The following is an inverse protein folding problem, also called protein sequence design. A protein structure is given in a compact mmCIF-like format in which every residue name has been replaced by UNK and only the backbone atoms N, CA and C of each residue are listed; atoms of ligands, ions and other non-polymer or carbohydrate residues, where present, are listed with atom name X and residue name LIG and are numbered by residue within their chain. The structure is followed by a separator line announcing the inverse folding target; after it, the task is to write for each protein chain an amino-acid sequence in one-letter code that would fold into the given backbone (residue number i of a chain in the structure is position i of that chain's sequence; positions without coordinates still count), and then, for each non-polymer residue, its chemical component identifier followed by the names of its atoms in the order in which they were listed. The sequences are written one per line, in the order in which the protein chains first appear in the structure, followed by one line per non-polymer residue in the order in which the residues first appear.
data_IF_203706138058
#
_entry.id   IF_203706138058
#
_cell.length_a   1.000
_cell.length_b   1.000
_cell.length_c   1.000
_cell.angle_alpha   90.00
_cell.angle_beta   90.00
_cell.angle_gamma   90.00
#
_symmetry.space_group_name_H-M   'P 1'
#
loop_
_entity.id
_entity.type
_entity.pdbx_description
1 polymer ?
#
# COMPACT_ATOMS: atom_id res chain seq x y z
N UNK A 1 22.73 -10.65 12.42
CA UNK A 1 22.24 -10.33 13.52
C UNK A 1 20.98 -9.69 13.47
N UNK A 2 19.76 -9.63 13.96
CA UNK A 2 18.66 -8.93 14.05
C UNK A 2 18.00 -8.58 13.06
N UNK A 3 18.48 -9.47 11.72
CA UNK A 3 17.54 -8.74 10.80
C UNK A 3 16.19 -9.62 10.80
N UNK A 4 15.22 -9.71 10.41
CA UNK A 4 13.58 -10.21 9.85
C UNK A 4 13.78 -12.09 9.54
N UNK A 5 14.61 -12.10 8.68
CA UNK A 5 14.68 -13.18 7.95
C UNK A 5 15.30 -14.12 9.12
N UNK A 6 16.16 -13.59 9.99
CA UNK A 6 16.69 -13.87 11.34
C UNK A 6 15.94 -14.46 12.00
N UNK A 7 14.74 -13.53 12.81
CA UNK A 7 13.73 -13.57 13.54
C UNK A 7 12.69 -14.96 13.18
N UNK A 8 12.56 -15.33 11.63
CA UNK A 8 11.78 -16.47 11.78
C UNK A 8 12.19 -17.78 11.84
N UNK A 9 13.91 -17.75 11.41
CA UNK A 9 14.36 -18.74 12.01
C UNK A 9 14.68 -19.26 13.34
N UNK A 10 14.89 -18.28 13.76
CA UNK A 10 14.84 -18.24 15.84
C UNK A 10 13.29 -18.68 16.26
N UNK A 11 12.53 -18.15 15.53
CA UNK A 11 10.87 -18.37 16.09
C UNK A 11 10.70 -20.00 15.91
N UNK A 12 11.54 -20.43 14.63
CA UNK A 12 11.33 -22.37 14.33
C UNK A 12 12.54 -22.93 15.64
N UNK A 13 13.26 -22.44 15.81
CA UNK A 13 14.30 -22.77 16.85
C UNK A 13 13.45 -22.85 18.06
N UNK A 14 12.43 -21.92 18.82
CA UNK A 14 11.63 -21.91 19.92
C UNK A 14 10.35 -22.69 19.31
N UNK A 15 10.29 -23.33 18.40
CA UNK A 15 8.70 -24.35 17.95
C UNK A 15 7.71 -23.45 17.95
N UNK A 16 7.63 -22.36 17.51
CA UNK A 16 6.78 -21.26 17.22
C UNK A 16 6.54 -21.83 15.71
N UNK A 17 7.00 -21.97 14.74
CA UNK A 17 6.93 -21.83 13.67
C UNK A 17 7.21 -23.30 12.96
N UNK A 18 6.70 -24.37 12.17
CA UNK A 18 7.51 -25.20 11.57
C UNK A 18 9.08 -25.23 10.73
N UNK A 19 10.03 -25.47 10.69
CA UNK A 19 11.05 -24.93 9.84
C UNK A 19 10.96 -25.03 8.73
N UNK A 20 10.14 -25.99 8.34
CA UNK A 20 9.82 -26.29 6.24
C UNK A 20 9.11 -24.93 6.23
N UNK A 21 8.04 -23.98 6.87
CA UNK A 21 7.85 -22.90 6.38
C UNK A 21 8.27 -21.58 6.64
N UNK A 22 9.84 -21.62 7.18
CA UNK A 22 11.03 -20.46 7.37
C UNK A 22 11.12 -20.00 6.00
N UNK A 23 11.49 -20.89 4.90
CA UNK A 23 11.69 -20.18 3.53
C UNK A 23 10.63 -19.31 3.15
N UNK A 24 9.40 -19.77 3.12
CA UNK A 24 8.00 -19.06 2.62
C UNK A 24 7.40 -18.06 3.16
N UNK A 25 7.98 -18.04 4.28
CA UNK A 25 7.43 -16.72 5.00
C UNK A 25 8.41 -15.52 5.07
N UNK A 26 10.45 -16.43 4.67
CA UNK A 26 11.06 -15.32 3.89
C UNK A 26 10.81 -14.91 2.43
N UNK A 27 10.14 -15.49 1.76
CA UNK A 27 9.97 -15.17 0.28
C UNK A 27 8.41 -14.30 0.39
N UNK A 28 7.68 -14.66 1.18
CA UNK A 28 6.56 -13.78 1.58
C UNK A 28 6.98 -12.09 2.40
N UNK A 29 8.04 -12.38 2.64
CA UNK A 29 8.54 -11.12 3.17
C UNK A 29 9.21 -10.13 1.73
N UNK A 30 10.12 -11.13 1.45
CA UNK A 30 11.16 -10.19 0.80
C UNK A 30 10.37 -9.85 -0.88
N UNK A 31 9.40 -11.04 -1.69
CA UNK A 31 8.67 -10.67 -2.49
C UNK A 31 8.50 -9.09 -3.01
N UNK A 32 7.25 -8.85 -1.71
CA UNK A 32 6.66 -7.45 -1.72
C UNK A 32 7.06 -6.61 -1.30
N UNK A 33 8.39 -6.52 -0.58
CA UNK A 33 9.29 -5.12 -0.15
C UNK A 33 9.88 -4.99 -1.31
N UNK A 34 9.95 -5.56 -2.90
CA UNK A 34 10.90 -5.17 -3.81
C UNK A 34 9.93 -4.30 -4.58
N UNK A 35 9.21 -5.40 -5.49
CA UNK A 35 8.41 -4.75 -6.63
C UNK A 35 7.88 -3.72 -5.96
N UNK A 36 6.84 -3.61 -4.89
CA UNK A 36 6.59 -2.29 -4.47
C UNK A 36 7.03 -1.22 -4.03
N UNK A 37 7.79 -1.31 -3.66
CA UNK A 37 8.81 -0.25 -3.70
C UNK A 37 9.53 0.53 -4.64
N UNK A 38 10.02 -0.08 -5.45
CA UNK A 38 10.54 -0.21 -6.94
C UNK A 38 9.20 0.93 -7.65
N UNK A 39 7.97 0.32 -7.84
CA UNK A 39 7.27 1.33 -8.40
C UNK A 39 6.97 2.51 -7.70
N UNK A 40 6.70 2.50 -6.40
CA UNK A 40 6.19 3.37 -5.58
C UNK A 40 7.82 4.84 -6.02
N UNK A 41 8.84 4.32 -6.07
CA UNK A 41 9.85 5.32 -6.35
C UNK A 41 9.79 5.51 -7.50
N UNK A 42 9.93 4.84 -8.63
CA UNK A 42 9.44 5.06 -10.11
C UNK A 42 8.26 5.85 -10.35
N UNK A 43 7.30 5.86 -9.74
CA UNK A 43 5.98 6.44 -9.58
C UNK A 43 6.32 8.03 -9.34
N UNK A 44 6.75 8.16 -8.09
CA UNK A 44 6.91 9.52 -7.48
C UNK A 44 7.87 10.15 -8.44
N UNK A 45 8.70 9.85 -9.01
CA UNK A 45 10.02 10.37 -10.23
C UNK A 45 9.20 10.79 -11.50
N UNK A 46 8.30 10.05 -11.70
CA UNK A 46 7.59 10.32 -13.02
C UNK A 46 6.61 11.12 -12.89
N UNK A 47 5.57 11.50 -11.37
CA UNK A 47 4.63 12.74 -11.13
C UNK A 47 5.62 13.50 -10.72
N UNK A 48 6.96 14.03 -10.33
CA UNK A 48 7.85 15.09 -10.48
C UNK A 48 8.01 15.28 -12.28
N UNK A 49 8.23 14.53 -12.83
CA UNK A 49 8.57 14.77 -13.73
C UNK A 49 7.22 15.46 -14.69
N UNK A 50 6.37 14.85 -14.42
CA UNK A 50 5.07 15.23 -14.95
C UNK A 50 4.54 16.49 -14.66
N UNK A 51 4.39 17.00 -13.29
CA UNK A 51 4.14 18.04 -12.43
C UNK A 51 5.44 18.78 -12.11
N UNK A 52 6.50 19.73 -12.77
CA UNK A 52 7.53 20.16 -12.56
C UNK A 52 7.41 21.29 -11.25
N UNK A 53 6.13 21.51 -11.45
CA UNK A 53 5.64 22.84 -10.30
C UNK A 53 5.89 22.48 -8.76
N UNK A 54 5.08 21.00 -8.80
CA UNK A 54 4.90 19.94 -7.47
C UNK A 54 6.93 19.92 -7.24
N UNK A 55 7.53 19.36 -8.29
CA UNK A 55 8.57 19.41 -7.84
C UNK A 55 9.33 20.74 -7.31
N UNK A 56 9.26 22.05 -7.86
CA UNK A 56 10.07 22.89 -7.61
C UNK A 56 9.30 23.21 -5.42
N UNK A 57 8.23 23.12 -5.42
CA UNK A 57 7.68 23.33 -4.43
C UNK A 57 8.29 21.93 -3.29
N UNK A 58 8.72 20.85 -3.61
CA UNK A 58 9.44 20.25 -2.53
C UNK A 58 11.04 20.39 -2.79
N UNK A 59 11.48 21.15 -3.73
CA UNK A 59 12.93 21.06 -3.59
C UNK A 59 13.07 22.62 -2.72
N UNK A 60 12.27 23.63 -2.82
CA UNK A 60 11.83 24.96 -2.44
C UNK A 60 11.92 24.96 -0.25
N UNK A 61 10.94 23.31 -0.55
CA UNK A 61 10.87 23.06 1.27
C UNK A 61 10.69 21.38 1.14
N UNK A 62 12.25 21.00 1.59
CA UNK A 62 12.28 19.54 2.04
C UNK A 62 11.30 19.17 2.92
N UNK A 63 10.71 20.02 3.92
CA UNK A 63 9.98 19.17 4.82
C UNK A 63 8.29 18.52 3.87
N UNK A 64 8.37 18.73 2.56
CA UNK A 64 6.92 18.41 2.09
C UNK A 64 7.25 17.08 1.50
N UNK A 65 8.53 16.49 1.62
CA UNK A 65 9.29 15.47 0.54
C UNK A 65 8.04 14.04 1.60
N UNK A 66 8.17 13.76 3.21
CA UNK A 66 7.65 12.63 3.42
C UNK A 66 5.79 12.59 2.80
N UNK A 67 5.09 14.41 2.89
CA UNK A 67 3.47 13.99 2.28
C UNK A 67 3.74 14.05 0.98
N UNK A 68 4.99 14.31 0.10
CA UNK A 68 4.83 13.70 -1.84
C UNK A 68 4.90 12.25 -2.06
N UNK A 69 5.89 11.50 -1.42
CA UNK A 69 5.79 10.01 -0.87
C UNK A 69 4.88 9.62 -0.73
N UNK A 70 3.72 10.07 -0.01
CA UNK A 70 2.06 9.65 0.19
C UNK A 70 1.39 10.24 -0.56
N UNK A 71 1.42 11.23 -0.77
CA UNK A 71 0.60 11.52 -2.61
C UNK A 71 0.62 10.78 -3.56
N UNK A 72 2.02 10.76 -4.17
CA UNK A 72 2.55 10.30 -5.15
C UNK A 72 1.65 8.77 -4.71
N UNK A 73 2.01 7.72 -3.59
CA UNK A 73 1.42 6.58 -3.18
C UNK A 73 -0.13 6.51 -3.36
N UNK A 74 -0.69 7.95 -3.03
CA UNK A 74 -2.65 7.77 -3.12
C UNK A 74 -2.56 7.67 -4.67
N UNK A 75 -2.12 8.71 -5.15
CA UNK A 75 -2.58 8.93 -6.35
C UNK A 75 -2.36 7.18 -7.25
N UNK A 76 -0.88 6.65 -7.80
CA UNK A 76 -0.44 5.47 -8.22
C UNK A 76 -0.55 4.17 -8.08
N UNK A 77 -1.07 4.29 -6.76
CA UNK A 77 -1.20 3.15 -5.65
C UNK A 77 -0.38 1.67 -6.31
N UNK A 78 0.90 1.56 -5.99
CA UNK A 78 1.47 0.41 -6.85
C UNK A 78 1.01 -1.16 -6.76
N UNK A 79 0.00 -1.21 -5.54
CA UNK A 79 -0.67 -2.79 -5.08
C UNK A 79 -2.02 -1.92 -5.85
N UNK A 80 -2.67 -2.05 -6.94
CA UNK A 80 -4.12 -1.49 -7.33
C UNK A 80 -5.03 -1.63 -6.49
N UNK A 81 -4.90 -3.20 -6.04
CA UNK A 81 -6.14 -3.53 -5.17
C UNK A 81 -5.56 -5.42 -4.51
N UNK A 82 -6.41 -5.44 -3.65
CA UNK A 82 -5.86 -7.04 -3.23
C UNK A 82 -8.05 -7.95 -3.05
N UNK A 83 -7.70 -9.31 -3.00
CA UNK A 83 -9.26 -10.06 -3.10
C UNK A 83 -9.18 -10.40 -1.70
N UNK A 84 -10.86 -10.34 -1.11
CA UNK A 84 -10.54 -11.29 -0.22
C UNK A 84 -12.13 -11.92 -0.60
N UNK A 85 -12.03 -13.88 0.52
CA UNK A 85 -12.87 -14.33 0.16
C UNK A 85 -14.52 -14.15 1.23
N UNK A 86 -15.37 -13.56 0.99
CA UNK A 86 -16.40 -13.80 2.31
C UNK A 86 -16.54 -14.92 3.07
N UNK A 87 -16.36 -15.14 3.78
CA UNK A 87 -16.96 -16.30 4.86
C UNK A 87 -18.05 -16.59 5.06
N UNK A 88 -19.03 -15.33 4.77
CA UNK A 88 -20.31 -15.62 5.40
C UNK A 88 -20.97 -14.60 4.64
N UNK A 89 -22.40 -14.15 4.64
CA UNK A 89 -23.18 -13.10 3.61
C UNK A 89 -22.78 -11.79 4.20
N UNK A 90 -22.36 -10.91 3.87
CA UNK A 90 -22.28 -9.45 4.17
C UNK A 90 -22.72 -8.43 3.60
N UNK A 91 -23.06 -7.53 3.99
CA UNK A 91 -24.03 -6.57 3.53
C UNK A 91 -23.11 -5.59 3.42
N UNK A 92 -22.44 -4.45 2.05
CA UNK A 92 -21.40 -3.46 1.72
C UNK A 92 -22.30 -2.48 0.94
N UNK A 93 -22.58 -1.20 1.38
CA UNK A 93 -23.49 -0.16 1.09
C UNK A 93 -24.80 -0.60 0.61
N UNK A 94 -25.36 -0.22 -0.38
CA UNK A 94 -26.35 -1.45 -0.98
C UNK A 94 -26.43 -2.42 -1.26
N UNK A 95 -25.27 -3.21 -1.64
CA UNK A 95 -24.89 -4.50 -2.12
C UNK A 95 -25.15 -5.98 -1.17
N UNK A 96 -25.43 -6.77 -1.61
CA UNK A 96 -24.81 -7.80 -0.35
C UNK A 96 -24.45 -8.60 -0.84
N UNK A 97 -23.07 -8.92 -0.44
CA UNK A 97 -21.96 -9.89 -0.93
C UNK A 97 -22.32 -11.28 -0.33
N UNK A 98 -22.54 -12.39 -1.13
CA UNK A 98 -22.75 -14.04 -0.71
C UNK A 98 -21.37 -14.73 -0.26
N UNK A 99 -21.69 -15.40 1.00
CA UNK A 99 -21.43 -16.17 1.25
C UNK A 99 -20.27 -16.91 0.36
N UNK A 100 -18.63 -17.26 0.40
CA UNK A 100 -18.22 -17.62 -0.91
C UNK A 100 -17.47 -17.19 -2.04
N UNK A 101 -18.01 -15.81 -1.98
CA UNK A 101 -17.62 -15.08 -3.38
C UNK A 101 -16.02 -14.42 -2.89
N UNK A 102 -15.46 -14.23 -3.91
CA UNK A 102 -14.03 -13.69 -3.78
C UNK A 102 -14.82 -11.69 -4.48
N UNK A 103 -14.29 -11.10 -3.59
CA UNK A 103 -14.28 -9.65 -3.73
C UNK A 103 -12.89 -8.71 -3.73
N UNK A 104 -13.09 -8.03 -4.87
CA UNK A 104 -11.78 -7.44 -5.23
C UNK A 104 -11.85 -5.82 -4.57
N UNK A 105 -11.08 -5.49 -3.73
CA UNK A 105 -10.83 -4.18 -3.31
C UNK A 105 -9.74 -2.77 -3.73
N UNK A 106 -10.31 -2.50 -4.87
CA UNK A 106 -9.82 -1.38 -5.39
C UNK A 106 -9.09 -0.44 -5.02
N UNK A 107 -8.12 -0.50 -4.16
CA UNK A 107 -7.86 0.88 -3.80
C UNK A 107 -7.22 2.26 -4.62
N UNK A 108 -6.73 1.63 -6.07
CA UNK A 108 -6.37 2.72 -6.99
C UNK A 108 -7.67 3.80 -6.65
N UNK A 109 -9.07 3.05 -7.14
CA UNK A 109 -10.37 3.82 -7.07
C UNK A 109 -10.65 4.35 -5.81
N UNK A 110 -10.72 3.47 -4.98
CA UNK A 110 -10.84 4.21 -3.29
C UNK A 110 -9.99 6.02 -3.11
N UNK A 111 -8.68 5.69 -3.48
CA UNK A 111 -7.62 6.77 -3.56
C UNK A 111 -7.88 7.94 -4.23
N UNK A 112 -9.16 7.59 -5.60
CA UNK A 112 -9.48 8.65 -5.98
C UNK A 112 -10.62 9.05 -5.89
N UNK A 113 -11.82 8.34 -4.56
CA UNK A 113 -12.88 8.82 -4.24
C UNK A 113 -13.43 10.30 -4.29
N UNK A 114 -13.91 10.86 -5.46
CA UNK A 114 -14.23 12.39 -5.25
C UNK A 114 -15.28 12.35 -3.62
N UNK A 115 -15.51 11.66 -2.70
CA UNK A 115 -16.84 11.92 -1.64
C UNK A 115 -15.42 11.90 -0.79
N UNK A 116 -14.10 11.89 -1.14
CA UNK A 116 -13.10 11.68 0.34
C UNK A 116 -11.82 12.75 -0.36
N UNK A 117 -11.33 13.23 -1.88
CA UNK A 117 -10.90 13.69 -2.45
C UNK A 117 -10.63 14.60 -3.19
N UNK A 118 -10.84 16.04 -2.98
CA UNK A 118 -10.97 17.08 -4.05
C UNK A 118 -10.22 17.06 -5.07
N UNK A 119 -10.42 17.30 -6.18
CA UNK A 119 -9.73 16.89 -7.18
C UNK A 119 -8.91 16.02 -7.13
N UNK A 120 -9.46 14.39 -7.38
CA UNK A 120 -8.49 13.75 -7.04
C UNK A 120 -7.03 12.99 -7.79
N UNK A 121 -7.72 13.53 -9.10
CA UNK A 121 -6.54 13.27 -10.04
C UNK A 121 -5.43 13.55 -9.71
N UNK A 122 -5.62 15.31 -9.42
CA UNK A 122 -4.40 15.93 -9.18
C UNK A 122 -3.37 15.44 -8.33
N UNK A 123 -2.16 15.37 -8.82
CA UNK A 123 -0.99 15.49 -7.84
C UNK A 123 -1.01 17.03 -7.24
N UNK A 124 -0.71 16.71 -5.69
CA UNK A 124 -0.95 18.23 -5.26
C UNK A 124 0.20 17.71 -3.79
N UNK A 125 1.47 18.19 -3.70
CA UNK A 125 2.35 17.82 -2.67
C UNK A 125 2.03 18.58 -1.45
N UNK A 126 0.92 18.92 -1.33
CA UNK A 126 0.60 19.82 0.05
C UNK A 126 -0.62 18.97 0.36
N UNK A 127 -1.41 18.43 -0.52
CA UNK A 127 -2.65 17.34 -0.17
C UNK A 127 -2.63 17.10 1.35
N UNK A 128 -3.10 16.86 2.34
CA UNK A 128 -2.89 15.89 3.50
C UNK A 128 -3.11 13.91 3.02
N UNK A 129 -2.18 13.54 2.35
CA UNK A 129 -2.62 12.40 1.84
C UNK A 129 -2.27 11.49 2.67
N UNK A 130 -1.98 11.30 4.16
CA UNK A 130 -1.58 10.61 5.17
C UNK A 130 -2.67 9.49 5.44
N UNK A 131 -3.84 9.31 4.75
CA UNK A 131 -4.96 8.48 5.39
C UNK A 131 -5.59 7.89 3.59
N UNK A 132 -4.38 7.45 3.12
CA UNK A 132 -4.79 6.77 1.48
C UNK A 132 -4.54 5.63 1.91
N UNK A 133 -5.18 4.56 0.58
CA UNK A 133 -5.17 3.34 0.84
C UNK A 133 -4.07 1.99 0.16
N UNK A 134 -3.34 3.04 -0.12
CA UNK A 134 -1.69 2.30 -0.97
C UNK A 134 -1.42 1.37 0.38
N UNK A 135 -1.15 1.22 1.32
CA UNK A 135 -0.63 0.47 2.52
C UNK A 135 -2.23 -0.34 2.78
N UNK A 136 -2.99 -0.35 2.28
CA UNK A 136 -4.44 -1.00 2.88
C UNK A 136 -4.54 -0.59 4.22
N UNK A 137 -5.53 -1.50 5.12
CA UNK A 137 -5.86 -1.34 6.07
C UNK A 137 -6.36 -2.58 6.67
N UNK A 138 -6.91 -2.27 8.04
CA UNK A 138 -6.77 -3.46 9.15
C UNK A 138 -5.58 -4.44 9.47
N UNK A 139 -5.94 -5.27 10.07
CA UNK A 139 -5.27 -6.39 10.60
C UNK A 139 -3.91 -6.98 9.57
N UNK A 140 -3.99 -6.67 8.14
CA UNK A 140 -3.23 -6.66 7.36
C UNK A 140 -2.57 -5.54 6.35
N UNK A 141 -2.99 -4.70 7.21
CA UNK A 141 -2.35 -3.29 6.71
C UNK A 141 -0.30 -3.42 6.55
N UNK A 142 0.09 -2.77 5.86
CA UNK A 142 1.83 -2.98 5.06
C UNK A 142 2.50 -2.88 6.52
N UNK A 143 3.49 -3.84 7.00
CA UNK A 143 4.20 -3.17 8.25
C UNK A 143 5.65 -3.06 7.93
#
# INVERSE_FOLDING_TARGET
PGSWGRRIFEAADRGEVEPERCPVLMRDYLGPSLDTTIFATANLILLFGRHPDQWELVRNDPKLIPNAINEALRLESPIRGFTRHAASNAALGDALVPAGSRVLLLYASANRDERKWQDPEKFDVRRRANDHLGFGNGTHMCA
#
